data_IF_323252362500
#
_entry.id   IF_323252362500
#
_cell.length_a   1.000
_cell.length_b   1.000
_cell.length_c   1.000
_cell.angle_alpha   90.00
_cell.angle_beta   90.00
_cell.angle_gamma   90.00
#
_symmetry.space_group_name_H-M   'P 1'
#
loop_
_entity.id
_entity.type
_entity.pdbx_description
1 polymer ?
#
# COMPACT_ATOMS: atom_id res chain seq x y z
N UNK A 1 -11.72 -4.38 -2.79
CA UNK A 1 -10.26 -3.43 -3.30
C UNK A 1 -9.47 -3.37 -2.40
N UNK A 2 -7.58 -3.29 -2.65
CA UNK A 2 -6.71 -2.98 -1.58
C UNK A 2 -6.16 -1.64 -1.82
N UNK A 3 -6.29 -0.84 -0.89
CA UNK A 3 -5.73 0.44 -1.41
C UNK A 3 -4.57 0.80 -0.12
N UNK A 4 -3.28 1.05 -0.27
CA UNK A 4 -1.78 0.79 0.77
C UNK A 4 -1.14 2.66 0.27
N UNK A 5 -1.52 3.05 1.17
CA UNK A 5 -0.98 4.48 1.81
C UNK A 5 0.44 4.47 2.23
N UNK A 6 1.70 4.80 1.32
CA UNK A 6 2.64 4.65 2.09
C UNK A 6 2.96 6.12 2.41
N UNK A 7 3.98 6.25 2.99
CA UNK A 7 4.41 7.36 3.86
C UNK A 7 5.59 7.67 2.98
N UNK A 8 5.81 8.51 2.00
CA UNK A 8 6.49 8.64 0.63
C UNK A 8 6.07 9.35 -0.30
N UNK A 9 6.67 10.37 -0.86
CA UNK A 9 6.79 11.76 -1.74
C UNK A 9 6.09 11.15 -3.17
N UNK A 10 4.85 11.25 -3.29
CA UNK A 10 4.42 10.82 -4.55
C UNK A 10 5.58 11.63 -5.97
N UNK A 11 6.18 10.55 -7.02
CA UNK A 11 7.12 10.73 -7.71
C UNK A 11 6.84 12.65 -8.74
N UNK A 12 5.63 13.03 -8.73
CA UNK A 12 5.45 13.90 -9.38
C UNK A 12 5.88 15.25 -8.23
N UNK A 13 5.97 15.22 -7.07
CA UNK A 13 6.57 16.10 -5.69
C UNK A 13 7.68 15.76 -5.51
N UNK A 14 8.79 14.68 -5.79
CA UNK A 14 9.85 14.59 -5.18
C UNK A 14 10.83 15.05 -4.86
N UNK A 15 10.92 16.71 -5.01
CA UNK A 15 12.27 17.14 -4.73
C UNK A 15 12.52 17.63 -3.58
N UNK A 16 13.31 16.90 -2.83
CA UNK A 16 13.45 17.59 -1.54
C UNK A 16 12.83 16.51 -0.43
N UNK A 17 11.92 15.68 -0.56
CA UNK A 17 11.06 15.08 -0.06
C UNK A 17 11.58 13.66 0.28
N UNK A 18 10.58 12.49 0.89
CA UNK A 18 11.71 11.16 0.69
C UNK A 18 10.62 10.18 0.39
N UNK A 19 11.36 9.34 -1.17
CA UNK A 19 10.45 9.12 -1.75
C UNK A 19 11.04 7.72 -2.11
N UNK A 20 10.34 6.71 -2.39
CA UNK A 20 11.14 5.51 -2.83
C UNK A 20 10.18 4.71 -4.14
N UNK A 21 10.93 3.72 -4.93
CA UNK A 21 10.29 3.03 -5.70
C UNK A 21 9.42 1.84 -5.21
N UNK A 22 7.83 2.26 -6.00
CA UNK A 22 6.80 1.05 -5.37
C UNK A 22 7.47 -0.98 -6.29
N UNK A 23 7.96 -1.34 -5.34
CA UNK A 23 8.62 -2.53 -5.77
C UNK A 23 7.64 -3.64 -5.79
N UNK A 24 7.51 -4.72 -6.70
CA UNK A 24 6.67 -5.65 -6.80
C UNK A 24 6.61 -7.04 -5.39
N UNK A 25 8.11 -6.94 -4.78
CA UNK A 25 8.31 -7.32 -3.23
C UNK A 25 7.42 -6.71 -2.14
N UNK A 26 7.71 -5.19 -2.54
CA UNK A 26 7.14 -4.41 -1.64
C UNK A 26 5.31 -4.25 -1.92
N UNK A 27 4.51 -4.82 -2.44
CA UNK A 27 3.24 -5.11 -3.24
C UNK A 27 2.98 -6.73 -2.42
N UNK A 28 3.60 -7.41 -2.82
CA UNK A 28 3.60 -8.83 -1.74
C UNK A 28 3.18 -8.94 -0.61
N UNK A 29 4.91 -8.13 -0.07
CA UNK A 29 4.69 -8.01 1.33
C UNK A 29 3.31 -7.50 2.02
N UNK A 30 2.62 -6.62 1.27
CA UNK A 30 1.48 -5.72 1.78
C UNK A 30 0.47 -6.38 1.64
N UNK A 31 0.09 -7.58 0.56
CA UNK A 31 -0.91 -8.04 0.05
C UNK A 31 -0.82 -9.43 0.83
N UNK A 32 0.61 -9.99 1.66
CA UNK A 32 0.38 -10.74 2.63
C UNK A 32 -0.06 -10.34 3.87
N UNK A 33 0.23 -9.61 4.22
CA UNK A 33 -0.23 -8.48 5.56
C UNK A 33 -1.85 -8.80 5.71
N UNK A 34 -2.18 -7.74 4.51
CA UNK A 34 -3.68 -7.49 4.39
C UNK A 34 -4.52 -8.99 4.39
N UNK A 35 -4.38 -10.05 3.62
CA UNK A 35 -4.33 -11.11 4.06
C UNK A 35 -4.91 -11.97 5.27
N UNK A 36 -3.83 -11.76 6.17
CA UNK A 36 -3.67 -11.86 7.46
C UNK A 36 -4.41 -10.78 8.35
N UNK A 37 -4.72 -9.39 7.75
CA UNK A 37 -5.71 -9.00 8.66
C UNK A 37 -7.47 -9.06 7.93
N UNK A 38 -7.67 -9.84 7.47
CA UNK A 38 -8.96 -10.20 7.29
C UNK A 38 -9.00 -9.73 6.05
N UNK A 39 -8.22 -9.07 5.01
CA UNK A 39 -8.77 -8.55 3.18
C UNK A 39 -9.08 -9.91 2.42
N UNK A 40 -10.25 -9.62 2.36
CA UNK A 40 -10.47 -11.02 1.20
C UNK A 40 -10.74 -10.55 -0.19
N UNK A 41 -10.17 -10.45 -1.34
CA UNK A 41 -9.73 -10.15 -2.21
C UNK A 41 -10.90 -10.42 -3.66
N UNK A 42 -11.61 -11.71 -2.77
CA UNK A 42 -13.09 -12.31 -4.04
C UNK A 42 -14.48 -11.29 -3.19
N UNK A 43 -14.19 -11.18 -2.45
CA UNK A 43 -15.75 -10.34 -1.39
C UNK A 43 -15.61 -9.04 -2.20
N UNK A 44 -16.75 -8.54 -3.30
CA UNK A 44 -17.44 -7.51 -3.31
C UNK A 44 -17.09 -6.59 -1.88
N UNK A 45 -17.09 -5.60 -1.80
CA UNK A 45 -16.90 -4.07 -0.91
C UNK A 45 -16.48 -2.97 -1.33
N UNK A 46 -16.56 -2.22 0.07
CA UNK A 46 -15.44 -1.10 0.16
C UNK A 46 -14.13 -1.58 0.03
N UNK A 47 -13.31 -0.11 -0.08
CA UNK A 47 -11.84 -0.51 -0.22
C UNK A 47 -11.49 -0.98 1.18
N UNK A 48 -10.46 -2.04 1.30
CA UNK A 48 -9.46 -2.09 2.12
C UNK A 48 -8.66 -1.35 2.58
N UNK A 49 -8.40 -0.80 3.56
CA UNK A 49 -7.51 0.56 4.07
C UNK A 49 -6.25 0.03 4.58
N UNK A 50 -4.93 0.17 4.10
CA UNK A 50 -4.20 -0.12 4.85
C UNK A 50 -3.03 1.31 4.70
N UNK A 51 -2.91 2.22 5.77
CA UNK A 51 -1.64 2.78 6.06
C UNK A 51 -0.89 2.61 6.58
N UNK A 52 0.40 2.60 6.00
CA UNK A 52 1.82 2.05 6.47
C UNK A 52 2.56 3.22 7.52
N UNK A 53 2.89 3.05 8.36
CA UNK A 53 4.03 3.96 9.04
C UNK A 53 5.10 3.69 9.12
N UNK A 54 5.92 4.61 9.11
CA UNK A 54 7.28 4.35 8.97
C UNK A 54 7.94 3.73 10.42
#
# INVERSE_FOLDING_TARGET
MLVVSLPVSHPSNWLGLPTMAVTPSLVADHVRQALARGWKPQESGPAFEVKVSA
#
